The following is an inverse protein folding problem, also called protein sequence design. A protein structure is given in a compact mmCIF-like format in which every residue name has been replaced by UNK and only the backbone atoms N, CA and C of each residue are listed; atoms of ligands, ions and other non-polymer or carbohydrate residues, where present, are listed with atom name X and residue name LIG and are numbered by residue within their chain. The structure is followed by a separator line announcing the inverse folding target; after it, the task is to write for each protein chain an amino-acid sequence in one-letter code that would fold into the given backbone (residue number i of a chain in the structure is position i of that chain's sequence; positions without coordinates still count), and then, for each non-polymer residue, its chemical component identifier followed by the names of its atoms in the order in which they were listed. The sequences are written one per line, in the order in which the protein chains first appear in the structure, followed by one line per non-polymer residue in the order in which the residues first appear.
data_IF_321301428678
#
_entry.id   IF_321301428678
#
_cell.length_a   1.000
_cell.length_b   1.000
_cell.length_c   1.000
_cell.angle_alpha   90.00
_cell.angle_beta   90.00
_cell.angle_gamma   90.00
#
_symmetry.space_group_name_H-M   'P 1'
#
loop_
_entity.id
_entity.type
_entity.pdbx_description
1 polymer ?
#
# COMPACT_ATOMS: atom_id res chain seq x y z
N UNK A 1 -76.13 -58.60 6.92
CA UNK A 1 -74.88 -58.70 7.76
C UNK A 1 -73.51 -57.98 6.53
N UNK A 2 -72.64 -57.00 7.14
CA UNK A 2 -71.85 -56.05 6.52
C UNK A 2 -71.08 -56.15 5.20
N UNK A 3 -71.34 -55.24 4.04
CA UNK A 3 -70.84 -55.24 3.33
C UNK A 3 -69.47 -54.13 3.51
N UNK A 4 -68.08 -54.95 3.18
CA UNK A 4 -66.53 -54.08 3.75
C UNK A 4 -66.58 -53.33 2.72
N UNK A 5 -66.10 -51.86 2.66
CA UNK A 5 -65.80 -51.44 1.00
C UNK A 5 -64.33 -51.39 1.70
N UNK A 6 -63.18 -51.52 0.17
CA UNK A 6 -62.18 -51.55 -0.06
C UNK A 6 -61.70 -50.22 -0.31
N UNK A 7 -60.46 -49.09 0.81
CA UNK A 7 -60.54 -48.36 0.65
C UNK A 7 -59.08 -47.83 -0.39
N UNK A 8 -58.80 -47.36 -1.54
CA UNK A 8 -57.47 -47.51 -2.08
C UNK A 8 -56.85 -46.21 -1.46
N UNK A 9 -55.78 -46.43 -0.78
CA UNK A 9 -55.14 -45.17 -0.37
C UNK A 9 -54.06 -44.98 -1.67
N UNK A 10 -53.97 -43.13 -2.21
CA UNK A 10 -53.33 -42.75 -3.09
C UNK A 10 -51.69 -42.53 -1.98
N UNK A 11 -51.06 -42.48 -3.05
CA UNK A 11 -49.75 -41.95 -2.40
C UNK A 11 -49.49 -40.20 -2.30
N UNK A 12 -48.90 -39.41 -1.16
CA UNK A 12 -48.59 -38.56 -1.53
C UNK A 12 -47.57 -37.77 -2.12
N UNK A 13 -48.34 -36.79 -3.13
CA UNK A 13 -46.95 -35.84 -3.87
C UNK A 13 -46.27 -35.18 -3.03
N UNK A 14 -45.13 -35.28 -3.15
CA UNK A 14 -44.08 -34.31 -2.62
C UNK A 14 -44.07 -33.44 -3.70
N UNK A 15 -44.05 -32.14 -3.17
CA UNK A 15 -43.84 -31.34 -3.86
C UNK A 15 -42.69 -30.63 -3.71
N UNK A 16 -41.26 -30.95 -4.93
CA UNK A 16 -39.78 -30.14 -4.44
C UNK A 16 -40.19 -29.13 -4.94
N UNK A 17 -39.77 -28.08 -3.89
CA UNK A 17 -39.42 -26.62 -4.46
C UNK A 17 -37.90 -26.43 -4.29
N UNK A 18 -37.98 -26.11 -6.09
CA UNK A 18 -36.45 -25.91 -6.07
C UNK A 18 -36.37 -24.36 -5.54
N UNK A 19 -35.38 -24.52 -4.62
CA UNK A 19 -34.76 -23.03 -4.28
C UNK A 19 -33.76 -23.09 -4.73
N UNK A 20 -33.88 -22.04 -5.90
CA UNK A 20 -32.71 -22.08 -6.71
C UNK A 20 -31.59 -20.41 -5.45
N UNK A 21 -30.96 -21.36 -4.92
CA UNK A 21 -29.89 -20.54 -4.30
C UNK A 21 -28.91 -19.66 -5.08
N UNK A 22 -29.60 -18.22 -4.89
CA UNK A 22 -28.79 -17.43 -5.43
C UNK A 22 -27.47 -17.73 -4.95
N UNK A 23 -26.32 -17.94 -5.77
CA UNK A 23 -25.20 -18.00 -5.71
C UNK A 23 -24.54 -16.42 -5.37
N UNK A 24 -24.06 -15.89 -4.24
CA UNK A 24 -23.60 -14.61 -4.00
C UNK A 24 -22.54 -14.05 -5.32
N UNK A 25 -23.20 -13.67 -6.13
CA UNK A 25 -22.36 -12.96 -7.17
C UNK A 25 -21.11 -12.97 -6.57
N UNK A 26 -19.68 -12.89 -6.65
CA UNK A 26 -18.87 -12.03 -5.80
C UNK A 26 -18.26 -11.07 -5.65
N UNK A 27 -18.87 -10.57 -4.53
CA UNK A 27 -18.58 -8.39 -4.89
C UNK A 27 -17.39 -8.39 -5.23
N UNK A 28 -17.31 -7.04 -6.17
CA UNK A 28 -16.07 -7.33 -7.20
C UNK A 28 -15.29 -5.94 -5.56
N UNK A 29 -14.25 -6.79 -5.31
CA UNK A 29 -13.46 -6.29 -4.34
C UNK A 29 -13.03 -4.82 -4.64
N UNK A 30 -13.19 -4.04 -3.66
CA UNK A 30 -12.61 -2.73 -3.46
C UNK A 30 -11.13 -2.65 -3.15
N UNK A 31 -10.29 -1.74 -4.33
CA UNK A 31 -8.93 -0.91 -3.70
C UNK A 31 -8.82 -0.14 -3.09
N UNK A 32 -9.13 -0.67 -1.45
CA UNK A 32 -9.51 0.35 -0.29
C UNK A 32 -8.10 1.63 -0.07
N UNK A 33 -7.01 1.41 0.08
CA UNK A 33 -5.71 1.56 0.56
C UNK A 33 -4.30 1.66 -0.62
N UNK A 34 -3.33 2.14 0.16
CA UNK A 34 -2.37 1.74 -0.64
C UNK A 34 -1.96 0.45 -1.05
N UNK A 35 -1.55 -0.35 -2.24
CA UNK A 35 -1.52 -1.83 -2.49
C UNK A 35 -2.95 -2.36 -2.25
N UNK A 36 -3.93 -2.33 -2.31
CA UNK A 36 -4.70 -2.90 -2.47
C UNK A 36 -5.85 -2.90 -1.16
N UNK A 37 -6.49 -4.28 -0.93
CA UNK A 37 -7.22 -4.17 0.28
C UNK A 37 -6.66 -4.39 1.77
N UNK A 38 -5.76 -5.71 1.37
CA UNK A 38 -4.75 -5.91 2.29
C UNK A 38 -3.33 -5.56 2.58
N UNK A 39 -3.25 -4.45 1.90
CA UNK A 39 -1.48 -3.76 1.54
C UNK A 39 -0.87 -4.64 1.07
N UNK A 40 -0.91 -5.73 0.41
CA UNK A 40 0.11 -6.74 0.06
C UNK A 40 0.55 -6.39 -1.16
N UNK A 41 -0.70 -5.59 -2.15
CA UNK A 41 -0.47 -5.71 -3.70
C UNK A 41 -1.22 -6.93 -4.37
N UNK A 42 -2.04 -7.85 -3.84
CA UNK A 42 -2.32 -8.77 -4.31
C UNK A 42 -4.00 -8.30 -4.93
N UNK A 43 -4.78 -9.10 -5.89
CA UNK A 43 -5.82 -8.67 -6.14
C UNK A 43 -6.38 -10.41 -6.75
N UNK A 44 -7.55 -10.72 -6.16
CA UNK A 44 -8.45 -11.45 -7.09
C UNK A 44 -8.63 -11.49 -8.08
N UNK A 45 -8.39 -10.64 -8.93
CA UNK A 45 -9.00 -10.27 -10.22
C UNK A 45 -8.34 -11.31 -11.23
N UNK A 46 -9.28 -11.84 -12.23
CA UNK A 46 -8.79 -13.26 -13.57
C UNK A 46 -8.55 -12.37 -14.69
N UNK A 47 -9.20 -11.57 -14.88
CA UNK A 47 -9.15 -11.06 -16.40
C UNK A 47 -8.53 -9.91 -16.30
N UNK A 48 -7.75 -9.45 -16.02
CA UNK A 48 -6.94 -8.38 -16.55
C UNK A 48 -6.50 -8.09 -17.45
N UNK A 49 -6.18 -7.18 -18.28
CA UNK A 49 -5.73 -6.82 -19.40
C UNK A 49 -4.09 -7.01 -19.19
N UNK A 50 -3.66 -7.68 -20.60
CA UNK A 50 -1.74 -7.86 -20.94
C UNK A 50 -1.36 -7.06 -21.77
N UNK A 51 -1.94 -6.40 -22.90
CA UNK A 51 -1.59 -5.66 -23.84
C UNK A 51 -2.46 -4.67 -23.79
N UNK A 52 -1.56 -3.23 -23.79
CA UNK A 52 -2.01 -2.04 -24.30
C UNK A 52 -1.20 -1.24 -24.79
N UNK A 53 -1.64 0.52 -25.25
CA UNK A 53 -0.78 1.23 -25.57
C UNK A 53 -1.53 2.87 -25.24
N UNK A 54 -0.97 3.94 -25.93
CA UNK A 54 -1.45 5.32 -25.17
C UNK A 54 -3.22 5.26 -26.23
N UNK A 55 -3.14 4.04 -27.05
CA UNK A 55 -4.42 4.02 -27.91
C UNK A 55 -5.23 3.32 -28.19
N UNK A 56 -4.85 1.86 -27.39
CA UNK A 56 -5.12 0.45 -27.33
C UNK A 56 -5.87 0.07 -26.13
N UNK A 57 -6.84 -0.73 -25.57
CA UNK A 57 -7.37 -1.32 -24.51
C UNK A 57 -7.40 0.13 -23.18
N UNK A 58 -7.79 1.17 -23.46
CA UNK A 58 -7.60 2.69 -23.25
C UNK A 58 -9.58 2.78 -22.69
N UNK A 59 -9.78 2.53 -22.06
CA UNK A 59 -11.09 3.57 -21.57
C UNK A 59 -11.39 4.47 -21.93
N UNK A 60 -10.78 4.92 -20.89
CA UNK A 60 -10.48 6.74 -20.76
C UNK A 60 -9.24 6.78 -20.11
N UNK A 61 -8.89 8.18 -20.53
CA UNK A 61 -7.77 8.53 -19.76
C UNK A 61 -8.25 10.10 -19.18
N UNK A 62 -7.72 10.72 -18.35
CA UNK A 62 -8.05 11.80 -17.45
C UNK A 62 -6.91 12.35 -17.12
N UNK A 63 -6.75 13.50 -17.19
CA UNK A 63 -6.14 14.46 -17.13
C UNK A 63 -5.85 15.07 -15.72
N UNK A 64 -4.63 14.88 -14.95
CA UNK A 64 -4.34 14.94 -13.40
C UNK A 64 -3.49 16.15 -13.24
N UNK A 65 -3.90 17.18 -12.40
CA UNK A 65 -3.37 18.60 -12.55
C UNK A 65 -2.19 18.71 -11.40
N UNK A 66 -1.22 18.99 -11.27
CA UNK A 66 -0.52 19.18 -9.87
C UNK A 66 0.40 18.37 -9.72
N UNK A 67 1.17 17.83 -9.19
CA UNK A 67 2.38 16.89 -8.92
C UNK A 67 1.97 15.82 -7.42
N UNK A 68 1.62 14.78 -7.88
CA UNK A 68 1.37 13.78 -6.94
C UNK A 68 1.72 12.25 -7.19
N UNK A 69 2.05 11.35 -5.99
CA UNK A 69 2.34 10.08 -6.51
C UNK A 69 1.78 9.13 -5.64
N UNK A 70 0.54 9.59 -4.93
CA UNK A 70 -0.10 8.67 -4.50
C UNK A 70 -1.28 7.82 -5.50
N UNK A 71 -1.41 6.59 -4.52
CA UNK A 71 -1.79 5.66 -6.09
C UNK A 71 -3.16 5.80 -5.58
N UNK A 72 -4.30 5.53 -7.27
CA UNK A 72 -5.58 5.29 -7.01
C UNK A 72 -6.36 4.44 -5.68
N UNK A 73 -6.83 4.65 -5.25
CA UNK A 73 -8.22 3.52 -4.11
C UNK A 73 -9.45 3.79 -4.36
N UNK A 74 -10.08 2.67 -5.03
CA UNK A 74 -11.55 2.79 -5.59
C UNK A 74 -12.48 2.13 -4.40
N UNK A 75 -13.49 2.55 -4.23
CA UNK A 75 -14.45 1.80 -3.96
C UNK A 75 -15.79 2.17 -4.64
N UNK A 76 -16.46 1.02 -4.70
CA UNK A 76 -17.60 0.75 -6.07
C UNK A 76 -17.67 1.70 -7.42
N UNK A 77 -18.23 2.61 -7.38
CA UNK A 77 -18.30 4.19 -8.51
C UNK A 77 -17.15 4.85 -8.48
N UNK A 78 -16.26 5.30 -7.15
CA UNK A 78 -15.54 6.78 -6.75
C UNK A 78 -14.09 5.91 -6.92
N UNK A 79 -13.23 6.64 -7.40
CA UNK A 79 -11.87 6.79 -7.69
C UNK A 79 -10.99 8.06 -6.98
N UNK A 80 -10.20 7.70 -5.83
CA UNK A 80 -9.65 9.15 -4.89
C UNK A 80 -8.05 9.08 -5.18
N UNK A 81 -7.24 10.05 -5.64
CA UNK A 81 -6.23 10.04 -5.49
C UNK A 81 -5.87 11.79 -4.74
N UNK A 82 -4.69 12.06 -4.73
CA UNK A 82 -4.19 13.16 -3.79
C UNK A 82 -3.57 13.88 -4.62
N UNK A 83 -3.58 15.45 -4.69
CA UNK A 83 -2.62 16.02 -5.68
C UNK A 83 -2.15 17.71 -4.71
N UNK A 84 -1.23 18.41 -5.66
CA UNK A 84 -0.57 19.43 -5.15
C UNK A 84 0.15 20.52 -6.18
N UNK A 85 0.09 21.31 -5.57
CA UNK A 85 0.83 22.36 -6.94
C UNK A 85 2.40 22.03 -6.60
N UNK A 86 3.53 22.46 -7.87
CA UNK A 86 4.73 21.66 -7.79
C UNK A 86 4.87 22.43 -7.00
N UNK A 87 5.30 23.52 -6.22
CA UNK A 87 5.74 24.42 -5.09
C UNK A 87 5.27 23.68 -3.83
N UNK A 88 3.89 23.11 -3.56
CA UNK A 88 3.39 22.42 -2.11
C UNK A 88 2.71 23.58 -1.48
N UNK A 89 2.07 24.39 -2.28
CA UNK A 89 1.55 25.47 -1.56
C UNK A 89 0.83 25.10 -1.29
N UNK A 90 -0.57 24.49 -2.19
CA UNK A 90 -1.93 23.57 -2.38
C UNK A 90 -1.68 22.34 -2.49
N UNK A 91 -2.68 21.81 -1.34
CA UNK A 91 -2.74 20.24 -1.29
C UNK A 91 -4.23 19.83 -1.16
N UNK A 92 -4.27 19.34 -2.27
CA UNK A 92 -5.65 18.70 -2.94
C UNK A 92 -6.50 17.35 -2.67
N UNK A 93 -7.36 17.40 -2.97
CA UNK A 93 -8.21 15.46 -3.35
C UNK A 93 -8.90 16.23 -4.38
N UNK A 94 -8.92 14.59 -5.21
CA UNK A 94 -9.68 14.72 -6.35
C UNK A 94 -10.42 13.40 -6.35
N UNK A 95 -11.78 13.96 -6.84
CA UNK A 95 -12.27 12.49 -6.66
C UNK A 95 -13.04 11.64 -8.22
N UNK A 96 -12.53 10.60 -8.72
CA UNK A 96 -13.17 10.75 -10.11
C UNK A 96 -14.41 9.26 -10.08
N UNK A 97 -15.01 9.69 -11.01
CA UNK A 97 -16.30 8.72 -11.68
C UNK A 97 -15.57 7.83 -12.28
N UNK A 98 -15.62 6.24 -11.96
CA UNK A 98 -14.77 5.12 -12.49
C UNK A 98 -15.06 4.30 -13.65
N UNK A 99 -16.35 4.56 -14.03
CA UNK A 99 -16.94 4.17 -15.02
C UNK A 99 -16.76 5.08 -16.21
N UNK A 100 -16.63 6.78 -16.23
CA UNK A 100 -16.16 7.77 -17.01
C UNK A 100 -15.24 8.31 -17.12
N UNK A 101 -14.37 8.51 -16.20
CA UNK A 101 -13.28 8.94 -15.69
C UNK A 101 -13.30 10.20 -15.70
N UNK A 102 -15.04 11.22 -15.41
CA UNK A 102 -14.94 12.36 -15.59
C UNK A 102 -14.39 12.59 -13.88
N UNK A 103 -14.07 13.72 -13.49
CA UNK A 103 -13.63 14.55 -12.46
C UNK A 103 -14.75 14.91 -11.72
N UNK A 104 -15.35 14.43 -10.61
CA UNK A 104 -16.58 14.35 -9.67
C UNK A 104 -16.24 15.80 -8.67
N UNK A 105 -14.77 15.28 -8.29
CA UNK A 105 -14.96 16.23 -6.92
C UNK A 105 -13.10 17.08 -7.30
N UNK A 106 -12.65 18.10 -7.08
CA UNK A 106 -11.51 18.86 -7.07
C UNK A 106 -11.55 19.92 -5.98
N UNK A 107 -10.71 19.24 -5.04
CA UNK A 107 -11.04 20.09 -3.79
C UNK A 107 -9.76 20.53 -2.75
N UNK A 108 -9.49 21.66 -2.91
CA UNK A 108 -8.13 21.94 -2.25
C UNK A 108 -8.82 21.67 -0.71
N UNK A 109 -7.74 21.25 0.29
CA UNK A 109 -7.39 20.98 1.48
C UNK A 109 -7.11 22.32 2.73
N UNK A 110 -5.60 22.17 2.00
CA UNK A 110 -4.89 22.85 2.69
C UNK A 110 -3.80 24.05 2.27
N UNK A 111 -3.81 25.40 2.58
CA UNK A 111 -2.56 26.48 2.09
C UNK A 111 -1.55 26.41 2.80
N UNK A 112 -0.18 26.32 1.90
CA UNK A 112 0.85 26.17 2.88
C UNK A 112 1.82 27.43 2.93
N UNK A 113 1.72 28.12 3.59
CA UNK A 113 2.39 29.18 3.11
C UNK A 113 4.31 28.90 2.71
N UNK A 114 4.50 27.76 3.95
CA UNK A 114 6.18 27.70 3.83
C UNK A 114 6.40 26.54 3.72
N UNK A 115 6.24 25.28 2.37
CA UNK A 115 6.33 24.12 2.28
C UNK A 115 7.35 23.33 2.11
N UNK A 116 7.53 22.31 3.48
CA UNK A 116 9.00 21.56 3.96
C UNK A 116 9.69 21.11 2.19
N UNK A 117 10.63 21.26 2.33
CA UNK A 117 11.59 20.28 1.29
C UNK A 117 10.85 19.00 0.44
N UNK A 118 10.65 19.09 -0.95
CA UNK A 118 10.51 17.33 -1.41
C UNK A 118 11.68 17.03 -2.09
N UNK A 119 12.02 15.66 -1.53
CA UNK A 119 12.72 15.11 -2.93
C UNK A 119 12.57 15.05 -4.43
N UNK A 120 13.00 15.24 -5.21
CA UNK A 120 12.43 14.67 -6.69
C UNK A 120 11.98 13.43 -6.60
N UNK A 121 11.75 11.96 -5.86
CA UNK A 121 11.35 11.01 -6.15
C UNK A 121 10.43 10.98 -4.85
N UNK A 122 10.07 11.88 -4.68
CA UNK A 122 8.54 12.51 -3.58
C UNK A 122 8.12 13.77 -3.99
N UNK A 123 6.62 13.84 -3.45
CA UNK A 123 5.88 15.19 -3.74
C UNK A 123 5.26 15.31 -2.29
N UNK A 124 4.65 16.66 -2.13
CA UNK A 124 3.73 17.35 -1.27
C UNK A 124 2.34 15.94 -1.14
N UNK A 125 1.93 15.02 -2.21
CA UNK A 125 0.94 14.46 -2.06
C UNK A 125 1.49 13.05 -2.77
N UNK A 126 2.32 12.46 -1.98
CA UNK A 126 2.56 11.10 -2.17
C UNK A 126 1.93 10.31 -1.39
N UNK A 127 1.20 10.46 -0.17
CA UNK A 127 0.64 9.20 0.55
C UNK A 127 -0.72 9.10 -0.38
N UNK A 128 -1.08 7.81 -0.46
CA UNK A 128 -2.19 7.12 -0.76
C UNK A 128 -3.09 7.45 -0.02
N UNK A 129 -4.95 8.16 -0.46
CA UNK A 129 -5.55 8.15 0.48
C UNK A 129 -6.29 6.50 0.75
N UNK A 130 -6.91 6.90 1.50
CA UNK A 130 -7.87 5.22 2.09
C UNK A 130 -9.50 5.70 2.05
N UNK A 131 -10.04 4.66 1.68
CA UNK A 131 -11.62 4.80 1.20
C UNK A 131 -12.11 3.67 1.94
N UNK A 132 -13.23 3.75 2.93
CA UNK A 132 -14.03 2.70 3.05
C UNK A 132 -15.99 3.17 2.57
N UNK A 133 -16.38 2.07 3.21
CA UNK A 133 -18.09 3.18 2.93
C UNK A 133 -18.42 4.06 3.61
N UNK A 134 -18.87 5.50 2.93
CA UNK A 134 -19.25 6.65 2.86
C UNK A 134 -17.45 7.11 3.61
N UNK A 135 -16.49 7.16 3.80
CA UNK A 135 -15.72 7.85 4.46
C UNK A 135 -13.91 7.77 3.66
N UNK A 136 -13.51 8.91 3.47
CA UNK A 136 -11.93 8.85 3.04
C UNK A 136 -11.20 9.72 3.64
N UNK A 137 -9.76 9.19 4.33
CA UNK A 137 -8.25 9.33 4.61
C UNK A 137 -7.72 9.76 4.15
N UNK A 138 -7.07 10.83 4.52
CA UNK A 138 -6.15 11.32 3.58
C UNK A 138 -4.82 12.17 4.84
N UNK A 139 -3.59 12.36 4.37
CA UNK A 139 -2.56 12.88 5.29
C UNK A 139 -1.51 13.41 4.03
N UNK A 140 -0.96 14.51 4.22
CA UNK A 140 -0.31 14.99 3.87
C UNK A 140 1.00 14.71 4.44
N UNK A 141 0.89 14.35 5.48
CA UNK A 141 2.20 14.17 6.44
C UNK A 141 1.77 15.43 7.55
N UNK A 142 2.60 16.41 7.82
CA UNK A 142 2.97 17.25 8.80
C UNK A 142 2.17 18.79 8.78
N UNK A 143 1.59 18.71 7.34
CA UNK A 143 0.72 19.54 6.71
C UNK A 143 -0.81 19.32 6.89
N UNK A 144 -0.82 18.12 7.62
CA UNK A 144 -2.22 17.85 7.85
C UNK A 144 -2.61 16.05 7.40
N UNK A 145 -3.89 15.89 8.28
CA UNK A 145 -4.28 14.41 8.04
C UNK A 145 -6.07 15.06 8.02
N UNK A 146 -6.84 14.26 7.51
CA UNK A 146 -8.31 14.65 7.55
C UNK A 146 -9.22 13.46 7.14
N UNK A 147 -10.08 13.27 7.51
CA UNK A 147 -11.42 12.44 7.26
C UNK A 147 -12.53 13.30 6.34
N UNK A 148 -12.77 13.24 5.17
CA UNK A 148 -13.62 13.61 4.55
C UNK A 148 -15.33 12.29 4.41
N UNK A 149 -16.15 13.22 4.37
CA UNK A 149 -17.73 12.19 3.51
C UNK A 149 -17.39 12.12 2.04
N UNK A 150 -16.95 10.39 2.09
CA UNK A 150 -17.03 9.96 0.86
C UNK A 150 -17.77 10.41 -0.36
N UNK A 151 -19.23 10.91 -0.28
CA UNK A 151 -20.01 11.39 -1.32
C UNK A 151 -19.97 12.43 -1.33
N UNK A 152 -19.89 13.52 0.13
CA UNK A 152 -20.29 14.73 -0.17
C UNK A 152 -19.04 15.44 -0.49
N UNK A 153 -17.70 14.99 0.04
CA UNK A 153 -16.24 15.77 -0.19
C UNK A 153 -16.63 16.50 0.88
N UNK A 154 -17.50 16.48 2.00
CA UNK A 154 -17.40 17.58 3.20
C UNK A 154 -16.28 17.03 4.49
N UNK A 155 -15.49 17.85 4.95
CA UNK A 155 -14.39 17.27 6.16
C UNK A 155 -15.04 16.95 7.55
N UNK A 156 -15.44 15.98 7.42
CA UNK A 156 -15.51 15.05 8.96
C UNK A 156 -15.12 15.43 10.40
N UNK A 157 -13.56 15.42 9.99
CA UNK A 157 -12.64 15.87 11.22
C UNK A 157 -11.67 16.08 10.54
N UNK A 158 -9.77 16.93 10.90
CA UNK A 158 -9.27 17.33 10.22
C UNK A 158 -7.70 17.32 11.16
N UNK A 159 -7.12 16.72 11.23
CA UNK A 159 -5.58 17.43 12.39
C UNK A 159 -4.43 17.35 12.20
N UNK A 160 -3.90 18.76 12.49
CA UNK A 160 -2.16 19.12 12.04
C UNK A 160 -1.10 19.48 12.97
N UNK A 161 -1.72 19.02 14.21
CA UNK A 161 -0.65 19.18 15.46
C UNK A 161 0.34 17.82 15.57
N UNK A 162 0.16 16.70 14.31
CA UNK A 162 1.09 15.89 14.35
C UNK A 162 2.45 16.63 13.63
N UNK A 163 3.61 17.05 13.76
CA UNK A 163 4.50 17.58 13.43
C UNK A 163 5.78 16.73 13.18
N UNK A 164 6.44 16.85 12.43
CA UNK A 164 7.90 16.03 12.18
C UNK A 164 8.22 17.01 11.09
N UNK A 165 9.85 17.38 10.67
CA UNK A 165 10.43 17.39 9.44
C UNK A 165 10.63 16.74 8.69
N UNK A 166 9.74 16.22 7.81
CA UNK A 166 10.43 15.02 6.81
C UNK A 166 11.51 15.19 5.85
N UNK A 167 12.50 16.19 6.27
CA UNK A 167 13.19 16.56 5.79
C UNK A 167 13.29 16.15 3.82
N UNK A 168 12.38 15.24 3.67
CA UNK A 168 12.32 14.78 1.93
C UNK A 168 10.83 14.29 1.53
N UNK A 169 9.76 15.20 2.20
CA UNK A 169 8.42 15.09 1.73
C UNK A 169 7.67 13.69 2.73
N UNK A 170 6.47 13.83 2.73
CA UNK A 170 6.06 12.95 3.36
C UNK A 170 5.48 11.43 2.54
N UNK A 171 5.18 10.34 3.36
CA UNK A 171 5.27 9.22 2.43
C UNK A 171 4.18 8.10 3.09
N UNK A 172 4.32 7.97 4.56
CA UNK A 172 3.06 7.29 5.37
C UNK A 172 1.58 7.74 5.05
N UNK A 173 1.02 6.26 4.04
CA UNK A 173 -0.54 6.90 3.41
C UNK A 173 -1.50 6.35 5.08
N UNK A 174 -2.00 6.79 5.20
CA UNK A 174 -3.32 6.44 6.16
C UNK A 174 -3.61 4.87 5.91
N UNK A 175 -4.01 4.20 7.16
CA UNK A 175 -3.74 2.86 7.11
C UNK A 175 -5.92 2.47 8.02
N UNK A 176 -6.28 2.45 7.28
CA UNK A 176 -7.64 2.16 8.42
C UNK A 176 -7.60 0.77 8.77
N UNK A 177 -7.76 0.10 9.89
CA UNK A 177 -8.17 -1.28 10.23
C UNK A 177 -8.84 -0.75 11.66
N UNK A 178 -9.93 -1.58 11.71
CA UNK A 178 -10.93 -1.98 13.25
C UNK A 178 -11.73 -0.36 12.76
N UNK A 179 -12.00 -0.02 14.46
CA UNK A 179 -11.68 1.64 14.54
C UNK A 179 -10.57 2.49 14.52
N UNK A 180 -9.67 1.78 14.49
CA UNK A 180 -8.04 2.54 14.17
C UNK A 180 -7.88 3.06 12.89
N UNK A 181 -7.38 4.30 12.74
CA UNK A 181 -6.28 4.97 11.25
C UNK A 181 -4.81 5.03 12.01
N UNK A 182 -3.81 4.20 10.78
CA UNK A 182 -2.56 4.00 11.44
C UNK A 182 -1.51 5.36 10.50
N UNK A 183 -0.63 5.63 11.28
CA UNK A 183 -0.09 6.80 10.31
C UNK A 183 1.64 6.54 11.06
N UNK A 184 2.69 6.82 10.15
CA UNK A 184 3.84 7.65 10.81
C UNK A 184 4.22 8.83 10.48
N UNK A 185 4.93 9.07 11.75
CA UNK A 185 5.51 10.61 11.26
C UNK A 185 7.51 10.35 11.36
N UNK A 186 8.07 9.86 10.72
CA UNK A 186 9.48 9.12 11.17
C UNK A 186 10.22 10.82 10.18
N UNK A 187 10.34 12.02 10.90
CA UNK A 187 11.16 13.39 10.54
C UNK A 187 12.39 12.69 10.55
N UNK A 188 13.23 14.09 10.44
CA UNK A 188 14.91 14.12 10.30
C UNK A 188 14.75 14.69 12.20
N UNK A 189 13.99 14.93 12.75
CA UNK A 189 13.40 15.68 14.30
C UNK A 189 13.14 14.82 15.61
N UNK A 190 11.73 14.05 14.89
CA UNK A 190 11.07 13.72 15.66
C UNK A 190 10.88 12.30 14.91
N UNK A 191 10.47 10.91 15.76
CA UNK A 191 10.06 9.65 15.05
C UNK A 191 8.98 9.33 15.69
N UNK A 192 7.47 9.41 15.15
CA UNK A 192 6.98 8.13 16.05
C UNK A 192 5.27 7.61 15.16
N UNK A 193 5.28 6.87 16.20
CA UNK A 193 3.69 6.62 15.42
C UNK A 193 2.59 6.41 16.03
N UNK A 194 1.26 6.72 15.20
CA UNK A 194 -0.17 7.53 15.88
C UNK A 194 -1.14 6.55 15.51
N UNK A 195 -2.56 5.95 16.56
CA UNK A 195 -3.39 5.54 15.69
C UNK A 195 -4.01 6.65 16.61
N UNK A 196 -5.11 6.70 15.33
CA UNK A 196 -6.56 7.83 15.64
C UNK A 196 -7.76 6.78 15.67
N UNK A 197 -8.64 6.93 16.62
CA UNK A 197 -10.06 6.62 16.03
C UNK A 197 -10.51 7.03 14.48
N UNK A 198 -10.98 6.21 13.83
CA UNK A 198 -10.77 6.64 12.77
C UNK A 198 -12.66 7.67 12.41
N UNK A 199 -13.21 7.68 13.17
CA UNK A 199 -14.01 8.17 12.83
C UNK A 199 -14.04 9.45 13.81
N UNK A 200 -13.55 9.80 14.67
CA UNK A 200 -13.69 11.19 15.24
C UNK A 200 -12.52 12.03 15.21
N UNK A 201 -11.15 11.45 14.99
CA UNK A 201 -10.15 11.81 14.41
C UNK A 201 -9.20 11.86 15.85
N UNK A 202 -9.92 11.28 16.85
CA UNK A 202 -8.69 11.59 18.12
C UNK A 202 -7.33 10.79 18.52
N UNK A 203 -6.55 11.01 19.24
CA UNK A 203 -5.48 10.20 19.80
C UNK A 203 -5.91 9.11 20.44
N UNK A 204 -6.02 7.95 20.05
CA UNK A 204 -6.20 6.39 20.95
C UNK A 204 -4.39 6.15 21.18
N UNK A 205 -3.36 6.51 20.56
CA UNK A 205 -2.35 6.32 21.15
C UNK A 205 -1.03 6.77 20.10
N UNK A 206 0.16 7.32 20.52
CA UNK A 206 1.28 7.79 20.09
C UNK A 206 2.35 7.19 21.15
N UNK A 207 3.51 6.76 19.63
CA UNK A 207 4.46 5.90 20.62
C UNK A 207 5.83 6.31 19.91
N UNK A 208 7.28 6.67 20.72
CA UNK A 208 8.09 7.54 19.93
C UNK A 208 9.10 6.41 19.26
N UNK A 209 9.84 5.82 18.77
CA UNK A 209 11.08 5.08 17.80
C UNK A 209 11.62 5.11 19.37
N UNK A 210 12.08 3.69 19.69
CA UNK A 210 12.60 3.71 20.78
C UNK A 210 14.39 2.82 20.31
N UNK A 211 14.49 3.25 19.20
CA UNK A 211 16.17 2.94 18.80
C UNK A 211 16.69 4.09 18.76
N UNK A 212 17.95 3.42 19.72
CA UNK A 212 19.12 4.57 20.28
C UNK A 212 19.45 4.82 18.45
N UNK A 213 19.93 6.03 18.19
CA UNK A 213 20.35 6.09 16.74
C UNK A 213 22.09 6.42 16.68
N UNK A 214 22.38 6.96 17.93
CA UNK A 214 24.08 6.69 17.65
C UNK A 214 24.76 7.63 17.42
N UNK A 215 23.87 8.56 17.25
CA UNK A 215 24.52 9.70 16.14
C UNK A 215 24.29 11.34 16.85
N UNK A 216 24.24 10.96 18.31
CA UNK A 216 24.60 12.72 18.30
C UNK A 216 25.67 12.51 18.71
N UNK A 217 26.21 14.20 17.95
CA UNK A 217 26.91 14.91 18.08
C UNK A 217 27.54 15.33 19.43
N UNK A 218 29.03 16.04 19.74
CA UNK A 218 29.59 16.71 20.95
C UNK A 218 28.55 17.82 20.92
N UNK A 219 28.42 18.89 20.67
CA UNK A 219 27.34 19.39 20.42
C UNK A 219 25.58 19.30 20.71
N UNK A 220 25.32 18.34 20.97
CA UNK A 220 23.98 17.57 21.42
C UNK A 220 22.87 17.78 19.65
N UNK A 221 23.67 17.69 18.89
CA UNK A 221 22.92 17.58 17.51
C UNK A 221 23.01 15.83 16.77
N UNK A 222 21.76 15.52 16.05
CA UNK A 222 21.98 14.28 15.29
C UNK A 222 23.09 14.70 14.16
N UNK A 223 24.28 13.74 14.23
CA UNK A 223 24.47 13.93 12.73
C UNK A 223 24.15 13.93 11.46
N UNK A 224 24.22 14.44 10.55
CA UNK A 224 23.76 14.88 9.33
C UNK A 224 22.49 15.82 9.26
N UNK A 225 22.31 16.21 10.27
CA UNK A 225 20.93 16.99 10.56
C UNK A 225 19.88 15.90 11.22
N UNK A 226 20.28 14.33 11.50
CA UNK A 226 18.75 13.69 11.37
C UNK A 226 18.39 13.54 10.26
N UNK A 227 19.25 13.85 9.01
CA UNK A 227 18.81 13.01 7.33
C UNK A 227 19.08 11.24 7.57
N UNK A 228 19.61 10.59 8.84
CA UNK A 228 19.80 9.12 8.51
C UNK A 228 18.39 8.70 10.00
N UNK A 229 17.50 9.85 10.33
CA UNK A 229 16.80 8.99 11.73
C UNK A 229 15.34 8.75 10.50
N UNK A 230 15.08 9.97 9.79
CA UNK A 230 13.65 9.61 8.68
C UNK A 230 13.45 8.38 8.01
N UNK A 231 11.98 8.45 8.30
CA UNK A 231 11.53 7.13 7.61
C UNK A 231 9.91 7.15 6.66
N UNK A 232 9.91 6.72 5.83
CA UNK A 232 8.71 6.99 4.60
C UNK A 232 7.67 5.69 4.67
N UNK A 233 7.75 4.29 5.43
CA UNK A 233 6.90 3.93 5.04
C UNK A 233 5.40 3.79 5.84
N UNK A 234 4.49 2.88 5.25
CA UNK A 234 3.35 2.52 5.48
C UNK A 234 3.15 1.14 6.09
N UNK A 235 2.58 1.51 7.63
CA UNK A 235 2.18 0.29 8.14
C UNK A 235 1.46 -0.94 7.56
N UNK A 236 1.83 -1.97 7.82
CA UNK A 236 1.06 -2.98 7.82
C UNK A 236 0.31 -3.79 9.09
N UNK A 237 -1.19 -4.43 9.22
CA UNK A 237 -1.54 -4.55 10.42
C UNK A 237 -1.59 -6.25 10.04
N UNK A 238 -1.52 -7.12 10.98
CA UNK A 238 -1.38 -8.96 10.75
C UNK A 238 -2.17 -9.30 12.42
N UNK A 239 -3.02 -10.31 11.56
CA UNK A 239 -2.89 -11.12 12.93
C UNK A 239 -1.99 -11.90 13.26
N UNK A 240 -1.22 -12.05 14.30
CA UNK A 240 -0.33 -12.99 14.88
C UNK A 240 -0.92 -14.17 15.96
N UNK A 241 -0.90 -14.89 16.16
CA UNK A 241 -1.33 -16.01 17.51
C UNK A 241 -3.25 -15.41 17.26
N UNK A 242 -3.27 -14.54 18.44
CA UNK A 242 -4.68 -14.10 19.04
C UNK A 242 -4.42 -12.68 19.19
N UNK A 243 -3.26 -12.00 18.37
CA UNK A 243 -2.95 -10.50 18.69
C UNK A 243 -2.60 -9.93 17.32
N UNK A 244 -3.46 -8.57 17.54
CA UNK A 244 -3.22 -7.81 16.13
C UNK A 244 -2.08 -6.80 16.23
N UNK A 245 -1.20 -7.06 15.61
CA UNK A 245 -0.17 -6.23 15.65
C UNK A 245 0.03 -5.39 14.35
N UNK A 246 1.12 -4.17 14.30
CA UNK A 246 1.08 -3.37 13.63
C UNK A 246 2.66 -3.78 12.73
N UNK A 247 2.73 -3.62 11.84
CA UNK A 247 4.12 -4.00 11.24
C UNK A 247 4.75 -2.54 10.78
N UNK A 248 6.06 -1.93 11.52
CA UNK A 248 6.35 -0.84 11.17
C UNK A 248 7.60 -0.34 11.19
N UNK A 249 8.38 -0.38 9.90
CA UNK A 249 9.35 -0.16 9.22
C UNK A 249 10.08 1.29 9.43
N UNK A 250 10.57 1.77 10.38
CA UNK A 250 11.39 3.21 10.32
C UNK A 250 12.86 2.98 9.85
N UNK A 251 13.87 3.79 10.32
CA UNK A 251 14.85 4.36 10.24
C UNK A 251 15.64 3.22 10.81
N UNK A 252 16.55 2.43 10.60
CA UNK A 252 17.99 1.75 11.40
C UNK A 252 16.51 0.58 12.21
N UNK A 253 15.62 0.54 12.01
CA UNK A 253 14.63 -0.35 12.68
C UNK A 253 13.35 -0.88 12.04
N UNK A 254 12.72 -1.91 12.19
CA UNK A 254 11.52 -2.52 11.92
C UNK A 254 10.49 -3.31 13.63
N UNK A 255 9.77 -2.79 13.62
CA UNK A 255 9.19 -2.41 14.83
C UNK A 255 7.77 -3.63 14.45
N UNK A 256 7.26 -4.05 15.51
CA UNK A 256 5.82 -4.59 15.82
C UNK A 256 5.28 -4.08 17.35
N UNK A 257 4.36 -3.12 16.99
CA UNK A 257 3.20 -2.78 17.90
C UNK A 257 1.80 -3.09 18.46
N UNK A 258 1.25 -3.74 20.00
CA UNK A 258 0.19 -4.03 19.62
C UNK A 258 -0.86 -2.51 19.51
N UNK A 259 -1.71 -3.61 18.50
CA UNK A 259 -2.62 -2.57 18.01
C UNK A 259 -3.59 -1.50 18.45
N UNK A 260 -3.94 -1.59 20.01
CA UNK A 260 -4.93 -1.85 20.86
C UNK A 260 -4.18 -0.16 21.31
N UNK A 261 -2.90 -0.29 22.29
CA UNK A 261 -1.66 0.28 22.98
C UNK A 261 -1.19 1.11 22.78
N UNK A 262 -0.83 0.89 21.34
CA UNK A 262 0.72 1.19 21.03
C UNK A 262 2.16 0.83 21.24
N UNK A 263 1.88 -0.24 22.40
CA UNK A 263 3.43 -0.60 22.87
C UNK A 263 3.88 -1.22 22.02
N UNK A 264 5.09 -1.08 22.61
CA UNK A 264 6.47 -2.11 21.50
C UNK A 264 6.23 -3.34 21.83
N UNK A 265 6.14 -4.26 21.01
CA UNK A 265 5.84 -5.66 21.34
C UNK A 265 7.84 -6.52 21.01
N UNK A 266 8.51 -5.98 20.22
CA UNK A 266 9.40 -6.91 19.44
C UNK A 266 9.78 -6.16 18.16
N UNK A 267 11.25 -5.31 18.18
CA UNK A 267 11.99 -4.80 16.99
C UNK A 267 13.45 -5.35 16.41
N UNK A 268 13.34 -4.98 15.59
CA UNK A 268 14.66 -5.60 14.72
C UNK A 268 15.54 -4.05 14.24
N UNK A 269 16.84 -4.06 14.80
CA UNK A 269 17.71 -3.14 14.07
C UNK A 269 18.85 -3.48 13.67
N UNK A 270 18.93 -2.98 12.32
CA UNK A 270 20.13 -2.90 10.85
C UNK A 270 20.54 -1.37 11.31
N UNK A 271 21.60 -1.15 11.54
CA UNK A 271 22.41 0.54 12.26
C UNK A 271 22.99 0.59 11.01
N UNK A 272 23.49 -0.25 10.07
CA UNK A 272 23.99 0.41 8.59
C UNK A 272 22.94 0.97 7.30
N UNK A 273 21.75 0.69 7.83
CA UNK A 273 20.47 1.06 7.26
C UNK A 273 19.91 1.79 7.57
N UNK A 274 18.67 2.67 6.76
CA UNK A 274 18.34 4.33 7.09
C UNK A 274 17.19 4.35 6.27
N UNK A 275 15.91 5.11 6.23
CA UNK A 275 15.06 5.70 5.37
C UNK A 275 14.45 4.48 5.14
N UNK A 276 13.60 3.61 6.01
CA UNK A 276 13.09 2.77 5.33
C UNK A 276 11.52 3.17 4.37
N UNK A 277 11.41 2.64 3.64
CA UNK A 277 10.42 3.56 2.70
C UNK A 277 9.06 2.33 2.23
N UNK A 278 9.60 0.93 2.05
CA UNK A 278 9.06 -0.25 1.28
C UNK A 278 7.86 -0.36 2.51
N UNK A 279 6.60 -0.62 1.79
CA UNK A 279 5.56 -1.34 3.12
C UNK A 279 6.12 -2.83 3.06
N UNK A 280 6.31 -3.24 4.82
CA UNK A 280 6.34 -4.71 5.25
C UNK A 280 5.35 -5.43 5.36
N UNK A 281 6.05 -6.81 4.15
CA UNK A 281 5.05 -7.88 3.81
C UNK A 281 4.80 -9.00 5.03
N UNK A 282 3.41 -9.17 5.34
CA UNK A 282 3.00 -10.60 6.24
C UNK A 282 2.44 -11.48 5.33
N UNK A 283 3.38 -13.05 5.12
CA UNK A 283 2.67 -13.77 4.21
C UNK A 283 3.35 -15.39 4.63
N UNK A 284 3.00 -16.24 5.31
CA UNK A 284 3.55 -17.42 5.08
C UNK A 284 4.27 -18.08 7.09
N UNK A 285 3.54 -17.29 7.59
CA UNK A 285 4.06 -16.87 8.79
C UNK A 285 4.86 -16.36 9.07
N UNK A 286 5.66 -15.03 7.99
CA UNK A 286 6.91 -14.74 8.24
C UNK A 286 6.42 -12.75 8.23
N UNK A 287 7.36 -11.63 8.21
CA UNK A 287 7.50 -10.86 7.99
C UNK A 287 8.60 -10.50 6.75
N UNK A 288 8.30 -9.44 5.73
CA UNK A 288 9.41 -9.29 4.95
C UNK A 288 9.64 -7.81 5.24
N UNK A 289 10.91 -7.24 5.63
CA UNK A 289 10.92 -6.17 5.49
C UNK A 289 12.31 -5.79 4.63
N UNK A 290 12.15 -4.74 3.75
CA UNK A 290 12.99 -4.31 3.06
C UNK A 290 14.21 -3.06 3.71
N UNK A 291 15.65 -3.46 4.48
CA UNK A 291 15.22 -2.39 5.57
C UNK A 291 15.45 -0.69 5.35
N UNK A 292 15.76 -0.36 4.49
CA UNK A 292 15.95 0.69 3.51
C UNK A 292 17.07 1.21 2.59
N UNK A 293 17.76 2.19 2.49
CA UNK A 293 18.96 3.04 1.49
C UNK A 293 20.21 2.23 2.12
N UNK A 294 21.23 2.83 1.95
CA UNK A 294 22.81 2.33 2.01
C UNK A 294 23.14 1.11 2.17
N UNK A 295 23.11 0.01 3.02
CA UNK A 295 23.84 -0.86 2.73
C UNK A 295 21.91 -2.04 3.10
N UNK A 296 20.99 -1.00 2.29
CA UNK A 296 19.46 -1.87 2.56
C UNK A 296 19.77 -3.42 2.30
N UNK A 297 18.60 -4.43 2.72
CA UNK A 297 18.61 -5.61 3.17
C UNK A 297 17.05 -6.13 2.76
N UNK A 298 16.96 -7.10 2.40
CA UNK A 298 15.19 -7.87 2.20
C UNK A 298 15.86 -8.80 3.93
N UNK A 299 15.06 -8.93 4.78
CA UNK A 299 15.34 -10.22 5.58
C UNK A 299 13.53 -10.64 5.80
N UNK A 300 13.75 -11.72 6.10
CA UNK A 300 12.61 -12.70 6.51
C UNK A 300 12.32 -12.98 7.91
N UNK A 301 11.27 -12.31 8.83
CA UNK A 301 11.56 -12.09 9.92
C UNK A 301 10.08 -13.00 10.81
N UNK A 302 10.57 -14.12 11.77
CA UNK A 302 9.59 -15.01 12.22
C UNK A 302 8.81 -13.92 12.97
N UNK A 303 7.84 -13.31 13.25
CA UNK A 303 7.01 -12.67 14.20
C UNK A 303 7.19 -12.84 15.96
N UNK A 304 7.17 -12.29 16.89
CA UNK A 304 7.12 -12.78 17.81
C UNK A 304 8.82 -12.38 19.09
N UNK A 305 8.62 -12.39 19.91
CA UNK A 305 9.54 -12.66 20.64
C UNK A 305 9.37 -11.29 21.52
N UNK A 306 10.44 -10.72 22.19
CA UNK A 306 10.12 -9.08 23.30
C UNK A 306 11.72 -8.50 23.08
N UNK A 307 11.67 -7.44 22.82
CA UNK A 307 12.48 -6.36 22.35
C UNK A 307 12.81 -6.33 21.67
N UNK A 308 14.55 -5.95 21.42
CA UNK A 308 15.24 -6.51 19.89
C UNK A 308 15.60 -7.58 19.99
N UNK A 309 15.20 -8.18 18.82
CA UNK A 309 14.99 -9.66 18.12
C UNK A 309 15.71 -9.99 17.16
N UNK A 310 16.80 -9.19 16.75
CA UNK A 310 17.15 -9.10 15.38
C UNK A 310 18.28 -10.50 14.83
N UNK A 311 18.87 -11.05 16.33
CA UNK A 311 19.66 -12.24 16.21
C UNK A 311 19.11 -13.40 16.22
N UNK A 312 17.95 -13.45 16.78
CA UNK A 312 17.03 -14.45 16.99
C UNK A 312 15.66 -14.81 16.50
N UNK A 313 15.41 -14.26 15.81
CA UNK A 313 14.14 -13.42 14.80
C UNK A 313 14.63 -13.79 13.33
N UNK A 314 15.41 -12.86 13.03
CA UNK A 314 15.45 -12.80 10.93
C UNK A 314 16.21 -14.37 10.93
N UNK A 315 15.54 -15.20 10.57
CA UNK A 315 15.84 -16.05 9.41
C UNK A 315 16.04 -16.46 8.69
N UNK A 316 16.39 -15.13 7.72
CA UNK A 316 17.53 -15.26 6.56
C UNK A 316 17.13 -14.24 6.02
N UNK A 317 18.15 -13.52 5.44
CA UNK A 317 18.70 -11.80 4.58
C UNK A 317 18.84 -11.83 3.08
N UNK A 318 18.75 -10.96 2.37
CA UNK A 318 18.94 -11.25 1.30
C UNK A 318 19.76 -9.41 0.70
N UNK A 319 21.08 -9.57 0.31
CA UNK A 319 21.76 -8.29 0.40
C UNK A 319 22.22 -7.57 -1.05
N UNK A 320 22.00 -8.18 -2.42
CA UNK A 320 22.09 -7.88 -3.74
C UNK A 320 20.20 -7.81 -4.35
N UNK A 321 20.61 -6.38 -5.04
CA UNK A 321 19.26 -5.82 -5.71
C UNK A 321 18.28 -5.60 -5.13
N UNK A 322 18.12 -5.32 -3.76
CA UNK A 322 17.09 -5.36 -2.80
C UNK A 322 16.52 -3.69 -3.02
N UNK A 323 15.13 -3.57 -3.39
CA UNK A 323 14.28 -2.45 -3.51
C UNK A 323 14.78 -1.58 -2.44
N UNK A 324 14.68 0.00 -2.65
CA UNK A 324 14.64 0.90 -1.76
C UNK A 324 12.94 1.95 -1.88
N UNK A 325 12.61 1.54 -3.01
CA UNK A 325 11.11 2.25 -3.15
C UNK A 325 9.65 1.31 -3.25
N UNK A 326 10.15 0.17 -4.48
CA UNK A 326 9.02 -0.76 -4.58
C UNK A 326 9.13 -1.81 -3.52
N UNK A 327 7.99 -1.62 -3.10
CA UNK A 327 7.58 -3.42 -1.75
C UNK A 327 7.36 -4.56 -2.60
N UNK A 328 7.64 -5.49 -2.09
CA UNK A 328 7.81 -6.89 -2.46
C UNK A 328 5.89 -7.52 -2.66
N UNK A 329 5.98 -8.95 -3.21
CA UNK A 329 5.25 -9.28 -3.21
C UNK A 329 4.84 -10.29 -3.01
N UNK A 330 4.30 -11.24 -2.24
CA UNK A 330 4.16 -12.54 -2.28
C UNK A 330 3.34 -13.08 -2.83
N UNK A 331 3.17 -14.62 -3.90
CA UNK A 331 2.30 -15.21 -4.46
C UNK A 331 2.75 -16.93 -4.17
N UNK A 332 1.76 -17.93 -3.37
CA UNK A 332 2.35 -18.66 -3.19
C UNK A 332 3.38 -18.57 -2.02
N UNK A 333 4.48 -19.67 -2.69
CA UNK A 333 5.36 -19.77 -1.80
C UNK A 333 6.73 -18.90 -2.36
N UNK A 334 6.29 -17.63 -3.66
CA UNK A 334 7.56 -17.24 -4.05
C UNK A 334 7.54 -15.66 -4.21
N UNK A 335 8.01 -15.67 -3.21
CA UNK A 335 8.97 -13.61 -2.98
C UNK A 335 9.24 -12.94 -4.31
N UNK A 336 8.65 -11.62 -4.70
CA UNK A 336 8.92 -11.43 -6.02
C UNK A 336 9.08 -9.82 -5.54
N UNK A 337 10.60 -9.37 -6.27
CA UNK A 337 10.73 -7.95 -6.07
C UNK A 337 11.58 -7.20 -7.34
N UNK A 338 11.95 -5.96 -7.45
CA UNK A 338 11.88 -4.89 -8.12
C UNK A 338 12.91 -4.67 -7.97
N UNK A 339 14.20 -4.07 -8.05
CA UNK A 339 14.89 -3.27 -7.49
C UNK A 339 14.72 -1.55 -8.27
N UNK A 340 15.04 -0.35 -7.31
CA UNK A 340 14.89 0.49 -8.09
C UNK A 340 15.58 0.91 -9.80
N UNK A 341 16.68 0.03 -9.56
CA UNK A 341 17.34 0.15 -11.42
C UNK A 341 16.87 -1.30 -12.38
N UNK A 342 15.78 -1.69 -11.34
CA UNK A 342 15.08 -2.77 -12.41
C UNK A 342 15.84 -4.13 -12.82
N UNK A 343 16.07 -4.77 -11.68
CA UNK A 343 16.20 -5.56 -11.50
C UNK A 343 15.61 -6.63 -10.80
N UNK A 344 14.29 -7.19 -11.35
CA UNK A 344 13.30 -8.16 -10.99
C UNK A 344 14.01 -9.20 -10.86
N UNK A 345 13.17 -10.06 -9.40
CA UNK A 345 14.14 -11.38 -8.85
C UNK A 345 12.64 -12.03 -8.07
N UNK A 346 13.36 -13.44 -8.44
CA UNK A 346 11.85 -14.15 -7.56
C UNK A 346 12.89 -15.08 -6.70
N UNK A 347 12.57 -15.31 -5.15
CA UNK A 347 12.96 -15.94 -4.61
C UNK A 347 11.55 -17.00 -3.88
N UNK A 348 12.79 -18.36 -3.22
CA UNK A 348 11.18 -19.19 -2.38
C UNK A 348 11.28 -18.63 -1.60
N UNK A 349 9.82 -18.01 -0.61
CA UNK A 349 9.74 -16.96 0.15
C UNK A 349 10.23 -17.37 1.68
N UNK A 350 10.01 -18.72 1.88
CA UNK A 350 10.62 -19.26 3.17
C UNK A 350 11.74 -19.31 3.65
N UNK A 351 12.76 -19.90 2.66
CA UNK A 351 14.51 -20.09 2.03
C UNK A 351 15.04 -18.94 2.53
N UNK A 352 14.28 -17.69 1.41
CA UNK A 352 15.49 -16.73 0.11
C UNK A 352 16.30 -17.25 -0.52
N UNK A 353 15.82 -18.51 -1.03
CA UNK A 353 16.71 -19.12 -2.25
C UNK A 353 16.14 -18.34 -3.36
N UNK A 354 17.60 -18.12 -3.95
CA UNK A 354 17.08 -17.25 -5.52
C UNK A 354 16.16 -18.15 -6.31
N UNK A 355 15.79 -17.77 -7.17
CA UNK A 355 15.10 -18.79 -8.11
C UNK A 355 15.13 -18.56 -9.81
N UNK A 356 15.11 -16.97 -9.43
CA UNK A 356 15.71 -16.38 -10.92
C UNK A 356 16.02 -14.96 -10.36
N UNK A 357 16.49 -14.19 -11.60
CA UNK A 357 16.91 -12.80 -11.29
C UNK A 357 17.27 -12.31 -12.46
N UNK A 358 16.66 -11.29 -13.07
CA UNK A 358 16.35 -10.79 -14.69
C UNK A 358 16.37 -9.18 -14.86
N UNK A 359 16.85 -8.92 -15.69
CA UNK A 359 16.80 -7.24 -16.29
C UNK A 359 15.96 -6.93 -17.08
N UNK A 360 14.80 -6.16 -16.00
CA UNK A 360 14.06 -5.29 -17.07
C UNK A 360 14.03 -3.82 -17.10
N UNK A 361 13.55 -3.12 -17.93
CA UNK A 361 13.89 -1.67 -18.28
C UNK A 361 14.00 -0.60 -17.89
N UNK A 362 14.40 0.26 -17.36
CA UNK A 362 13.71 1.38 -16.77
C UNK A 362 14.17 1.21 -15.23
N UNK A 363 13.84 2.35 -14.62
CA UNK A 363 13.78 2.54 -13.48
C UNK A 363 12.44 2.49 -12.28
N UNK A 364 12.62 2.19 -11.50
CA UNK A 364 11.40 1.58 -10.38
C UNK A 364 11.30 2.62 -9.29
N UNK A 365 9.49 2.79 -8.96
CA UNK A 365 9.10 3.64 -7.83
C UNK A 365 7.97 2.79 -7.87
N UNK A 366 7.50 3.12 -8.23
CA UNK A 366 5.94 2.07 -8.49
C UNK A 366 6.17 0.50 -8.08
N UNK A 367 5.21 0.03 -6.43
CA UNK A 367 5.70 -0.94 -5.84
C UNK A 367 4.52 -1.76 -7.36
N UNK A 368 5.18 -3.16 -7.79
CA UNK A 368 4.12 -4.46 -8.30
C UNK A 368 3.14 -4.83 -7.87
N UNK A 369 2.22 -5.43 -8.11
CA UNK A 369 0.91 -5.70 -8.28
C UNK A 369 0.90 -7.43 -8.79
N UNK A 370 0.21 -8.28 -7.86
CA UNK A 370 -0.05 -9.50 -8.39
C UNK A 370 -1.32 -9.67 -8.93
N UNK A 371 -1.78 -10.42 -10.14
CA UNK A 371 -3.14 -10.75 -10.53
C UNK A 371 -3.14 -11.47 -11.46
N UNK A 372 -4.46 -12.59 -11.78
CA UNK A 372 -4.45 -13.21 -12.49
C UNK A 372 -3.02 -14.54 -12.72
N UNK A 373 -2.25 -14.54 -12.42
CA UNK A 373 -1.13 -15.14 -12.39
C UNK A 373 0.10 -14.31 -12.95
N UNK A 374 -0.27 -12.94 -13.07
CA UNK A 374 0.82 -12.20 -13.30
C UNK A 374 1.29 -11.23 -12.40
N UNK A 375 2.56 -10.87 -12.51
CA UNK A 375 3.01 -9.24 -11.87
C UNK A 375 2.96 -8.14 -13.02
N UNK A 376 2.85 -7.14 -12.54
CA UNK A 376 2.48 -5.55 -12.89
C UNK A 376 3.88 -4.60 -12.61
N UNK A 377 4.54 -4.93 -13.58
CA UNK A 377 5.91 -4.02 -12.94
C UNK A 377 5.82 -2.67 -13.81
N UNK A 378 5.68 -1.83 -12.93
CA UNK A 378 5.58 -0.12 -14.06
C UNK A 378 6.73 0.48 -13.65
N UNK A 379 7.78 1.59 -14.36
CA UNK A 379 8.59 2.22 -14.43
C UNK A 379 8.57 3.35 -14.63
N UNK A 380 9.43 4.28 -14.34
CA UNK A 380 9.14 5.70 -14.42
C UNK A 380 9.17 6.13 -15.76
N UNK A 381 9.50 5.16 -16.63
CA UNK A 381 9.48 5.80 -18.12
C UNK A 381 8.40 5.54 -18.79
N UNK A 382 7.84 4.77 -18.41
CA UNK A 382 6.35 4.47 -18.78
C UNK A 382 5.75 3.08 -19.34
N UNK A 383 7.34 2.06 -18.93
CA UNK A 383 6.79 1.09 -19.52
C UNK A 383 6.55 0.25 -18.67
N UNK A 384 5.14 -0.51 -18.82
CA UNK A 384 5.04 -1.15 -17.88
C UNK A 384 5.46 -2.81 -18.61
N UNK A 385 5.92 -3.75 -17.69
CA UNK A 385 6.15 -5.11 -18.05
C UNK A 385 5.15 -6.58 -17.11
N UNK A 386 4.57 -6.69 -18.09
CA UNK A 386 3.75 -8.53 -17.62
C UNK A 386 4.65 -9.40 -17.41
N UNK A 387 4.47 -9.85 -16.54
CA UNK A 387 5.23 -11.20 -16.12
C UNK A 387 4.78 -11.93 -15.05
N UNK A 388 4.98 -13.14 -15.66
CA UNK A 388 3.88 -14.37 -15.11
C UNK A 388 4.59 -14.29 -13.35
N UNK A 389 3.92 -14.57 -12.83
CA UNK A 389 4.61 -14.75 -10.90
C UNK A 389 4.67 -16.38 -11.18
N UNK A 390 5.64 -16.77 -11.55
CA UNK A 390 6.38 -18.43 -11.62
C UNK A 390 7.80 -18.11 -11.26
N UNK A 391 7.80 -19.92 -10.82
CA UNK A 391 9.58 -20.70 -10.77
C UNK A 391 10.39 -20.13 -12.38
N UNK A 392 9.78 -19.84 -13.45
CA UNK A 392 10.36 -19.44 -14.95
C UNK A 392 10.28 -18.13 -14.73
N UNK A 393 11.06 -17.24 -15.14
CA UNK A 393 11.22 -15.74 -15.84
C UNK A 393 10.50 -16.34 -17.07
N UNK A 394 9.21 -14.88 -17.46
CA UNK A 394 8.62 -15.29 -18.40
C UNK A 394 8.12 -13.54 -18.70
N UNK A 395 8.20 -12.65 -19.55
CA UNK A 395 7.92 -11.34 -19.88
C UNK A 395 6.76 -11.79 -20.82
N UNK A 396 5.43 -12.02 -20.29
CA UNK A 396 3.95 -12.01 -21.55
C UNK A 396 3.74 -10.68 -22.39
N UNK A 397 3.93 -9.45 -21.83
CA UNK A 397 3.83 -8.54 -22.34
C UNK A 397 4.90 -7.42 -22.21
N UNK A 398 4.64 -6.14 -22.71
CA UNK A 398 5.23 -4.97 -22.60
C UNK A 398 4.82 -3.71 -22.96
N UNK A 399 3.99 -2.76 -22.20
CA UNK A 399 3.08 -2.02 -22.48
C UNK A 399 3.95 -0.66 -22.45
N UNK A 400 3.48 0.49 -22.87
CA UNK A 400 3.67 1.61 -23.03
C UNK A 400 2.84 2.90 -22.62
N UNK A 401 3.07 3.64 -22.06
CA UNK A 401 1.72 4.55 -21.53
C UNK A 401 3.26 6.43 -21.23
N UNK A 402 2.28 7.38 -21.57
CA UNK A 402 3.45 8.26 -21.61
C UNK A 402 3.50 9.07 -20.16
N UNK A 403 5.02 10.09 -20.16
CA UNK A 403 4.82 10.31 -18.34
C UNK A 403 5.36 9.80 -17.67
N UNK A 404 5.41 8.47 -17.52
CA UNK A 404 5.37 7.36 -16.63
C UNK A 404 5.35 7.77 -15.40
N UNK A 405 5.78 6.09 -14.37
CA UNK A 405 4.69 5.93 -13.31
C UNK A 405 5.70 5.93 -12.18
N UNK A 406 5.38 6.49 -11.23
CA UNK A 406 5.61 7.00 -9.50
C UNK A 406 4.51 6.52 -8.86
N UNK A 407 3.22 6.69 -9.35
CA UNK A 407 1.95 5.96 -8.27
C UNK A 407 1.79 4.47 -8.69
N UNK A 408 1.82 3.28 -7.63
CA UNK A 408 1.55 2.15 -8.38
C UNK A 408 -0.17 1.84 -8.46
N UNK A 409 -0.35 1.05 -9.42
CA UNK A 409 -1.22 0.55 -9.89
C UNK A 409 -2.53 0.15 -8.85
N UNK A 410 -3.95 0.42 -9.46
CA UNK A 410 -4.74 -0.53 -8.44
C UNK A 410 -5.63 -1.07 -9.40
N UNK A 411 -6.65 -2.09 -8.60
CA UNK A 411 -7.37 -3.35 -9.95
C UNK A 411 -9.07 -3.25 -9.32
N UNK A 412 -9.70 -2.89 -10.18
CA UNK A 412 -11.45 -3.24 -9.90
C UNK A 412 -11.68 -4.26 -11.05
N UNK A 413 -12.37 -4.95 -10.40
CA UNK A 413 -12.94 -5.86 -11.24
C UNK A 413 -12.08 -6.42 -12.53
N UNK A 414 -12.14 -6.36 -13.74
CA UNK A 414 -11.45 -6.27 -14.85
C UNK A 414 -10.56 -5.27 -15.19
N UNK A 415 -10.22 -4.19 -14.64
CA UNK A 415 -9.56 -2.76 -15.21
C UNK A 415 -8.43 -3.08 -14.13
N UNK A 416 -7.10 -2.16 -14.74
CA UNK A 416 -6.13 -1.49 -14.26
C UNK A 416 -6.41 -0.25 -14.10
N UNK A 417 -6.36 0.41 -13.20
CA UNK A 417 -6.38 1.98 -12.72
C UNK A 417 -4.85 2.21 -12.42
N UNK A 418 -4.26 3.25 -13.93
CA UNK A 418 -2.78 3.57 -13.72
C UNK A 418 -2.73 5.01 -13.87
N UNK A 419 -1.99 5.36 -12.98
CA UNK A 419 -1.44 7.21 -12.23
C UNK A 419 0.07 7.34 -13.30
N UNK A 420 -0.04 7.52 -14.22
CA UNK A 420 1.39 8.63 -14.85
C UNK A 420 1.31 9.78 -14.29
N UNK A 421 2.21 10.33 -13.92
CA UNK A 421 2.66 11.68 -13.52
C UNK A 421 1.84 12.95 -14.10
N UNK A 422 0.80 12.68 -14.91
CA UNK A 422 0.14 13.27 -15.71
C UNK A 422 -1.15 13.24 -15.92
N UNK A 423 -1.62 11.64 -15.80
CA UNK A 423 -2.98 11.63 -16.00
C UNK A 423 -3.19 10.09 -15.16
N UNK A 424 -4.58 9.79 -15.13
CA UNK A 424 -5.18 8.67 -14.64
C UNK A 424 -5.83 7.71 -15.94
N UNK A 425 -5.30 6.41 -15.60
CA UNK A 425 -5.91 5.71 -16.90
C UNK A 425 -6.71 5.01 -16.42
N UNK A 426 -7.82 4.07 -17.31
CA UNK A 426 -8.55 2.79 -16.77
C UNK A 426 -8.41 1.80 -18.03
N UNK A 427 -7.20 0.88 -18.15
CA UNK A 427 -6.77 0.03 -19.01
C UNK A 427 -8.00 -1.06 -18.68
N UNK A 428 -8.51 -1.63 -19.81
CA UNK A 428 -9.73 -2.95 -20.06
C UNK A 428 -9.63 -3.10 -21.22
N UNK A 429 -9.89 -4.71 -21.29
CA UNK A 429 -10.27 -5.28 -23.24
C UNK A 429 -11.31 -5.00 -23.59
#
# INVERSE_FOLDING_TARGET
MKRSAILLRLPPLLFFASLLGLIPGLAQENWTQFRGPQGNGLSHARQLPVSWSETNHVAWKTAIHGKGWSSPVIWSNQIWITTATPDGRELSVMRLDRASGKVTLDQKLYDIEKPQYADRFNSYASPTPAIEEGRVYVSFGSPGTACLDAETGKVLWERRDFVCNHFRGAASSPVPFLDRLLLHFDGSDKQYVVALDKKTGKTLWETDRSVDYKDIKADGKPDAGGDWRKGFSTPTVTLYGNQFTVLSLGSKAFYAYDLTTGQELWRTEEPTSHSGTVRPVAALGMVFVCTGLSKGQLWAIKPGGSGVVTDTRVAWKVTRNVPTRPSPVVVGDLLFMIDDGGIASCLEAKTGNEIWRERLEGNYSASPIAAAGRLYFLNQEGKTSVVRASRQFKVEATNYLEDGFMASPAVYGKALYLRTRSHLYRIED
#
